data_IF_936412178421
#
_entry.id   IF_936412178421
#
_cell.length_a   1.000
_cell.length_b   1.000
_cell.length_c   1.000
_cell.angle_alpha   90.00
_cell.angle_beta   90.00
_cell.angle_gamma   90.00
#
_symmetry.space_group_name_H-M   'P 1'
#
loop_
_entity.id
_entity.type
_entity.pdbx_description
1 polymer ?
#
# COMPACT_ATOMS: atom_id res chain seq x y z
N UNK A 1 -9.19 21.40 -4.37
CA UNK A 1 -10.60 21.55 -3.77
C UNK A 1 -10.43 23.16 -4.07
N UNK A 2 -10.78 23.40 -4.58
CA UNK A 2 -11.36 25.07 -5.05
C UNK A 2 -11.16 25.81 -3.92
N UNK A 3 -10.37 26.22 -2.97
CA UNK A 3 -11.03 27.44 -2.07
C UNK A 3 -11.17 28.47 -2.12
N UNK A 4 -11.29 29.29 -3.40
CA UNK A 4 -11.92 30.54 -3.38
C UNK A 4 -12.88 30.46 -5.28
N UNK A 5 -14.00 30.50 -4.53
CA UNK A 5 -15.45 30.39 -5.57
C UNK A 5 -15.49 31.81 -6.35
N UNK A 6 -15.16 32.88 -5.97
CA UNK A 6 -15.16 34.11 -6.41
C UNK A 6 -14.41 34.15 -7.81
N UNK A 7 -13.03 33.56 -7.80
CA UNK A 7 -12.47 33.94 -9.10
C UNK A 7 -12.11 32.52 -9.24
N UNK A 8 -12.61 31.29 -10.12
CA UNK A 8 -12.42 30.08 -10.72
C UNK A 8 -11.45 30.03 -11.64
N UNK A 9 -11.19 31.07 -12.49
CA UNK A 9 -10.44 30.96 -13.80
C UNK A 9 -9.22 31.21 -13.09
N UNK A 10 -8.78 32.56 -12.33
CA UNK A 10 -7.90 33.02 -11.90
C UNK A 10 -7.03 31.76 -10.78
N UNK A 11 -7.71 31.27 -10.11
CA UNK A 11 -7.25 30.11 -9.29
C UNK A 11 -6.38 29.07 -9.95
N UNK A 12 -7.45 28.80 -10.91
CA UNK A 12 -7.21 27.57 -11.86
C UNK A 12 -6.09 27.78 -12.86
N UNK A 13 -5.44 29.37 -13.31
CA UNK A 13 -4.35 29.55 -13.99
C UNK A 13 -3.13 29.82 -13.12
N UNK A 14 -3.76 30.04 -12.18
CA UNK A 14 -2.49 30.01 -10.80
C UNK A 14 -1.82 28.95 -10.53
N UNK A 15 -2.61 27.55 -10.37
CA UNK A 15 -2.65 26.53 -9.92
C UNK A 15 -1.40 25.91 -11.10
N UNK A 16 -2.18 25.98 -12.58
CA UNK A 16 -0.85 25.40 -13.47
C UNK A 16 0.17 26.32 -14.03
N UNK A 17 0.44 27.44 -13.31
CA UNK A 17 1.89 28.47 -13.18
C UNK A 17 2.63 27.53 -11.97
N UNK A 18 2.22 27.27 -11.11
CA UNK A 18 2.63 27.07 -10.20
C UNK A 18 3.14 25.54 -10.39
N UNK A 19 2.35 24.57 -11.03
CA UNK A 19 2.37 23.40 -11.23
C UNK A 19 3.82 23.34 -12.58
N UNK A 20 3.77 24.27 -13.12
CA UNK A 20 4.50 24.40 -14.15
C UNK A 20 6.23 24.69 -13.82
N UNK A 21 6.25 25.74 -12.91
CA UNK A 21 7.87 26.24 -12.31
C UNK A 21 7.81 25.10 -11.56
N UNK A 22 6.94 24.38 -10.66
CA UNK A 22 7.39 23.46 -9.64
C UNK A 22 8.15 22.17 -10.36
N UNK A 23 7.43 22.28 -11.78
CA UNK A 23 7.74 20.76 -12.65
C UNK A 23 9.64 21.06 -12.98
N UNK A 24 9.28 22.21 -13.69
CA UNK A 24 10.78 22.56 -14.38
C UNK A 24 11.68 22.87 -13.86
N UNK A 25 11.41 23.48 -11.91
CA UNK A 25 12.51 23.70 -11.09
C UNK A 25 12.73 22.53 -10.60
N UNK A 26 11.81 20.94 -10.69
CA UNK A 26 12.00 19.83 -10.59
C UNK A 26 13.54 19.01 -10.82
N UNK A 27 14.07 19.62 -12.33
CA UNK A 27 14.87 19.12 -13.40
C UNK A 27 16.39 19.61 -13.01
N UNK A 28 16.38 20.72 -11.83
CA UNK A 28 18.10 21.22 -10.96
C UNK A 28 18.21 20.92 -9.65
N UNK A 29 17.11 20.02 -9.63
CA UNK A 29 17.30 19.50 -7.95
C UNK A 29 18.23 18.16 -7.93
N UNK A 30 18.81 17.77 -7.00
CA UNK A 30 19.21 16.40 -6.55
C UNK A 30 18.27 14.92 -6.88
N UNK A 31 18.56 14.12 -7.15
CA UNK A 31 17.15 12.59 -7.00
C UNK A 31 16.89 13.05 -5.85
N UNK A 32 17.35 13.21 -4.64
CA UNK A 32 16.98 12.84 -3.26
C UNK A 32 16.65 13.92 -2.88
N UNK A 33 16.14 14.97 -3.59
CA UNK A 33 15.61 15.77 -2.99
C UNK A 33 13.89 16.17 -3.78
N UNK A 34 13.04 15.40 -2.60
CA UNK A 34 11.32 15.28 -2.90
C UNK A 34 10.93 16.48 -3.61
N UNK A 35 10.09 16.24 -4.45
CA UNK A 35 9.01 16.80 -5.61
C UNK A 35 7.88 16.50 -5.95
N UNK A 36 7.35 17.42 -6.62
CA UNK A 36 6.08 16.65 -7.23
C UNK A 36 6.44 15.47 -8.20
N UNK A 37 7.24 15.40 -8.60
CA UNK A 37 7.48 14.06 -9.93
C UNK A 37 8.56 12.63 -8.92
N UNK A 38 8.82 13.12 -8.41
CA UNK A 38 9.26 11.47 -7.56
C UNK A 38 8.51 11.47 -5.72
N UNK A 39 7.64 12.37 -5.52
CA UNK A 39 7.04 12.25 -4.54
C UNK A 39 6.23 10.90 -4.66
N UNK A 40 6.26 10.20 -3.39
CA UNK A 40 5.93 8.79 -3.41
C UNK A 40 4.17 9.27 -3.42
N UNK A 41 3.26 8.16 -4.03
CA UNK A 41 1.93 8.37 -3.85
C UNK A 41 1.13 8.37 -2.54
N UNK A 42 0.05 8.83 -2.50
CA UNK A 42 -0.74 9.48 -0.68
C UNK A 42 -1.28 7.45 -0.59
N UNK A 43 -1.05 6.90 -1.56
CA UNK A 43 -1.68 5.29 -1.00
C UNK A 43 -0.91 4.60 -1.76
N UNK A 44 0.82 4.95 -1.91
CA UNK A 44 1.79 3.65 -1.80
C UNK A 44 2.20 3.54 -0.36
N UNK A 45 1.74 2.09 -0.23
CA UNK A 45 1.94 0.95 1.00
C UNK A 45 3.55 0.48 1.13
N UNK A 46 4.70 1.38 0.20
CA UNK A 46 5.76 1.28 0.43
C UNK A 46 6.12 -0.10 -0.10
N UNK A 47 5.69 -0.94 -0.79
CA UNK A 47 6.34 -2.17 -1.64
C UNK A 47 6.17 -3.19 -0.60
N UNK A 48 7.21 -4.08 -1.31
CA UNK A 48 7.97 -5.77 -0.86
C UNK A 48 9.01 -4.70 0.35
N UNK A 49 9.11 -4.94 1.32
CA UNK A 49 9.96 -4.63 1.98
C UNK A 49 11.04 -5.95 2.10
N UNK A 50 12.84 -5.86 2.03
CA UNK A 50 13.26 -6.55 1.93
C UNK A 50 12.62 -7.61 3.35
N UNK A 51 13.06 -8.83 2.96
CA UNK A 51 12.66 -9.99 3.73
C UNK A 51 13.74 -10.55 5.38
N UNK A 52 13.80 -10.71 6.03
CA UNK A 52 14.16 -11.37 7.04
C UNK A 52 14.42 -12.68 6.23
N UNK A 53 15.78 -13.64 6.36
CA UNK A 53 15.65 -15.05 6.41
C UNK A 53 14.68 -16.08 7.01
N UNK A 54 13.96 -16.84 5.75
CA UNK A 54 12.91 -17.14 6.67
C UNK A 54 11.53 -16.97 6.80
N UNK A 55 11.02 -15.73 6.41
CA UNK A 55 9.81 -14.58 6.00
C UNK A 55 9.05 -15.30 5.37
N UNK A 56 7.77 -15.93 5.37
CA UNK A 56 6.70 -15.89 4.07
C UNK A 56 6.19 -14.65 3.28
N UNK A 57 6.20 -14.71 2.04
CA UNK A 57 5.74 -13.82 1.28
C UNK A 57 4.42 -12.84 1.42
N UNK A 58 3.86 -13.96 1.95
CA UNK A 58 2.70 -13.80 2.89
C UNK A 58 2.16 -12.54 3.31
N UNK A 59 3.87 -12.29 4.23
CA UNK A 59 4.13 -11.32 5.65
C UNK A 59 4.94 -10.10 5.23
N UNK A 60 5.75 -10.39 3.73
CA UNK A 60 6.34 -9.40 3.40
C UNK A 60 6.15 -7.80 2.97
N UNK A 61 4.30 -7.85 2.75
CA UNK A 61 3.57 -7.25 2.12
C UNK A 61 3.05 -6.06 3.40
N UNK A 62 3.62 -4.77 3.44
CA UNK A 62 3.43 -3.62 4.63
C UNK A 62 1.65 -3.27 4.39
N UNK A 63 0.81 -3.60 4.71
CA UNK A 63 -0.61 -3.68 4.28
C UNK A 63 -1.15 -2.46 5.27
N UNK A 64 -1.38 -1.39 4.41
CA UNK A 64 -2.27 -0.04 4.84
C UNK A 64 -3.89 -0.51 5.36
N UNK A 65 -4.05 -0.54 6.66
CA UNK A 65 -5.70 -0.55 6.79
C UNK A 65 -6.55 0.87 6.55
N UNK A 66 -7.48 0.65 5.85
CA UNK A 66 -7.96 1.84 4.79
C UNK A 66 -9.74 1.90 5.17
N UNK A 67 -10.22 2.73 5.40
CA UNK A 67 -11.52 2.99 5.71
C UNK A 67 -11.74 3.37 6.91
N UNK A 68 -13.47 3.19 6.97
CA UNK A 68 -13.95 2.94 8.88
C UNK A 68 -13.88 1.48 9.33
N UNK A 69 -13.13 1.23 10.30
CA UNK A 69 -12.68 0.29 10.75
C UNK A 69 -13.57 -0.14 12.12
N UNK A 70 -14.72 -1.50 11.94
CA UNK A 70 -15.33 -1.56 13.09
C UNK A 70 -14.42 -2.64 13.47
N UNK A 71 -13.50 -2.65 14.56
CA UNK A 71 -12.51 -3.66 15.02
C UNK A 71 -13.65 -4.30 16.07
N UNK A 72 -13.59 -5.81 15.91
CA UNK A 72 -13.53 -6.33 16.74
C UNK A 72 -12.55 -8.28 16.97
N UNK A 73 -12.49 -8.31 18.22
CA UNK A 73 -11.45 -9.59 18.12
C UNK A 73 -11.80 -10.75 17.77
N UNK A 74 -11.90 -11.39 17.19
CA UNK A 74 -11.69 -13.07 16.52
C UNK A 74 -11.25 -13.77 18.22
N UNK A 75 -12.92 -14.64 17.89
CA UNK A 75 -12.67 -15.57 19.38
C UNK A 75 -11.17 -16.77 18.75
N UNK A 76 -11.07 -17.03 19.82
CA UNK A 76 -9.74 -18.56 19.66
C UNK A 76 -10.01 -19.46 18.31
N UNK A 77 -11.39 -19.54 18.18
CA UNK A 77 -11.41 -20.85 17.36
C UNK A 77 -11.77 -19.89 15.79
N UNK A 78 -11.96 -19.11 15.64
CA UNK A 78 -11.86 -17.88 14.24
C UNK A 78 -10.59 -17.66 14.19
N UNK A 79 -9.82 -17.44 15.35
CA UNK A 79 -8.27 -17.32 14.93
C UNK A 79 -7.04 -18.78 14.62
N UNK A 80 -8.06 -19.41 15.34
CA UNK A 80 -7.35 -20.89 14.97
C UNK A 80 -7.61 -20.92 13.55
N UNK A 81 -8.79 -21.02 12.90
CA UNK A 81 -9.40 -21.25 11.26
C UNK A 81 -8.63 -19.86 10.43
N UNK A 82 -8.37 -18.83 10.67
CA UNK A 82 -8.17 -17.61 9.94
C UNK A 82 -6.46 -17.81 9.65
N UNK A 83 -5.72 -18.46 10.93
CA UNK A 83 -4.07 -18.56 10.46
C UNK A 83 -3.96 -19.94 9.61
N UNK A 84 -4.65 -21.12 10.27
CA UNK A 84 -4.73 -22.47 8.92
C UNK A 84 -5.37 -21.61 7.62
N UNK A 85 -5.83 -20.96 7.54
CA UNK A 85 -6.46 -20.91 6.26
C UNK A 85 -5.54 -19.89 5.63
N UNK A 86 -5.03 -18.72 6.09
CA UNK A 86 -3.53 -18.25 5.25
C UNK A 86 -2.33 -18.82 5.25
N UNK A 87 -2.58 -20.08 5.89
CA UNK A 87 -1.33 -20.63 5.62
C UNK A 87 -0.79 -21.68 4.46
N UNK A 88 -2.40 -22.65 4.35
CA UNK A 88 -2.86 -23.41 3.22
C UNK A 88 -2.94 -22.80 2.17
N UNK A 89 -2.99 -21.66 2.22
CA UNK A 89 -3.50 -20.64 0.55
C UNK A 89 -2.02 -19.87 0.60
N UNK A 90 -0.97 -19.79 1.37
CA UNK A 90 0.40 -19.48 0.77
C UNK A 90 1.41 -20.59 0.16
N UNK A 91 2.28 -20.24 -1.16
CA UNK A 91 2.67 -21.01 -1.96
C UNK A 91 3.57 -21.93 -1.26
N UNK A 92 4.35 -21.02 -0.62
CA UNK A 92 5.96 -21.34 0.15
C UNK A 92 5.39 -23.10 1.35
N UNK A 93 4.56 -22.87 1.72
CA UNK A 93 3.71 -23.35 2.49
C UNK A 93 3.59 -24.94 1.43
N UNK A 94 2.93 -24.81 0.51
CA UNK A 94 2.05 -26.32 0.14
C UNK A 94 2.64 -27.20 -0.31
N UNK A 95 4.18 -27.03 -0.11
CA UNK A 95 5.02 -28.05 -0.26
C UNK A 95 5.31 -28.92 0.98
N UNK A 96 5.01 -28.08 1.96
CA UNK A 96 4.96 -29.40 3.38
C UNK A 96 3.12 -29.44 4.00
N UNK A 97 2.79 -29.19 2.45
CA UNK A 97 1.06 -30.11 3.32
C UNK A 97 0.83 -31.05 2.35
N UNK A 98 0.26 -32.00 3.65
CA UNK A 98 0.44 -34.00 3.22
C UNK A 98 -0.91 -33.98 2.30
N UNK A 99 -0.75 -34.90 1.41
CA UNK A 99 -1.52 -34.82 0.04
C UNK A 99 -3.18 -34.95 0.47
N UNK A 100 -3.46 -35.37 1.59
CA UNK A 100 -4.46 -35.65 2.25
C UNK A 100 -5.54 -34.86 2.44
N UNK A 101 -4.74 -33.26 2.86
CA UNK A 101 -5.75 -32.17 3.08
C UNK A 101 -5.90 -31.52 1.83
N UNK A 102 -5.47 -31.66 1.01
CA UNK A 102 -5.44 -30.81 -0.22
C UNK A 102 -7.15 -31.80 -1.09
N UNK A 103 -7.22 -32.94 -0.73
CA UNK A 103 -8.75 -33.11 -1.51
C UNK A 103 -9.86 -32.89 -0.65
N UNK A 104 -9.83 -32.41 0.52
CA UNK A 104 -11.06 -31.72 1.43
C UNK A 104 -11.24 -30.32 1.06
N UNK A 105 -10.74 -29.86 0.19
CA UNK A 105 -11.37 -28.44 -0.03
C UNK A 105 -11.70 -28.33 -1.76
#
# INVERSE_FOLDING_TARGET
MVKNRYRVEGSICEAYIIKEISTFSSHYFQPNVQTRLNKVTRNDDGGEVDAPDGCLSIFLHPGRPSGEMNGRYLSDKEWDATRIYVLLNCEEIQQFIPFSIQLTT
#
